data_IF_412877699756
#
_entry.id   IF_412877699756
#
_cell.length_a   1.000
_cell.length_b   1.000
_cell.length_c   1.000
_cell.angle_alpha   90.00
_cell.angle_beta   90.00
_cell.angle_gamma   90.00
#
_symmetry.space_group_name_H-M   'P 1'
#
loop_
_entity.id
_entity.type
_entity.pdbx_description
1 polymer ?
#
# COMPACT_ATOMS: atom_id res chain seq x y z
N UNK A 1 -45.63 -3.27 9.63
CA UNK A 1 -45.15 -1.96 9.49
C UNK A 1 -44.77 -1.29 8.35
N UNK A 2 -43.77 -2.04 7.35
CA UNK A 2 -43.33 -1.08 6.38
C UNK A 2 -44.45 -1.02 5.39
N UNK A 3 -45.41 -1.96 4.78
CA UNK A 3 -47.09 -1.57 4.33
C UNK A 3 -47.04 -0.47 4.59
N UNK A 4 -47.54 0.28 5.84
CA UNK A 4 -47.96 1.05 6.45
C UNK A 4 -47.48 2.52 5.89
N UNK A 5 -45.97 2.31 5.90
CA UNK A 5 -44.75 3.64 5.54
C UNK A 5 -44.95 3.95 4.20
N UNK A 6 -45.53 2.60 2.91
CA UNK A 6 -45.31 3.02 1.34
C UNK A 6 -46.69 3.75 1.30
N UNK A 7 -47.87 3.32 1.55
CA UNK A 7 -49.23 3.67 1.52
C UNK A 7 -49.52 5.30 2.33
N UNK A 8 -48.78 6.13 2.85
CA UNK A 8 -48.74 7.20 3.53
C UNK A 8 -48.56 8.63 2.45
N UNK A 9 -49.19 9.57 2.58
CA UNK A 9 -49.57 10.45 1.47
C UNK A 9 -47.89 11.26 1.35
N UNK A 10 -47.15 11.01 2.61
CA UNK A 10 -45.51 11.35 2.34
C UNK A 10 -44.84 10.69 2.23
N UNK A 11 -44.97 9.88 1.62
CA UNK A 11 -43.77 8.51 0.67
C UNK A 11 -43.51 9.42 -0.88
N UNK A 12 -44.55 9.85 -1.52
CA UNK A 12 -43.96 10.36 -2.44
C UNK A 12 -43.15 11.67 -2.44
N UNK A 13 -43.91 12.52 -1.69
CA UNK A 13 -42.61 13.83 -1.15
C UNK A 13 -41.05 13.66 -1.06
N UNK A 14 -40.84 12.24 0.26
CA UNK A 14 -39.85 12.00 0.37
C UNK A 14 -39.25 11.29 -0.73
N UNK A 15 -40.11 10.62 -1.35
CA UNK A 15 -39.45 9.85 -2.54
C UNK A 15 -38.69 10.68 -3.49
N UNK A 16 -39.46 11.64 -4.34
CA UNK A 16 -39.01 12.70 -5.05
C UNK A 16 -37.83 13.51 -4.54
N UNK A 17 -37.66 13.71 -3.35
CA UNK A 17 -36.60 14.47 -2.59
C UNK A 17 -35.41 13.58 -2.46
N UNK A 18 -35.59 12.39 -2.41
CA UNK A 18 -34.91 11.03 -2.79
C UNK A 18 -33.92 10.96 -3.78
N UNK A 19 -34.70 11.12 -4.11
CA UNK A 19 -34.71 10.81 -6.24
C UNK A 19 -33.79 11.88 -6.56
N UNK A 20 -33.53 13.07 -5.88
CA UNK A 20 -32.24 14.48 -5.79
C UNK A 20 -31.68 14.09 -5.33
N UNK A 21 -31.82 14.36 -3.90
CA UNK A 21 -30.70 13.96 -3.09
C UNK A 21 -29.61 12.72 -2.90
N UNK A 22 -29.96 11.73 -3.06
CA UNK A 22 -29.05 10.49 -3.42
C UNK A 22 -28.19 10.84 -4.76
N UNK A 23 -28.31 10.69 -5.83
CA UNK A 23 -27.67 10.84 -6.58
C UNK A 23 -26.57 11.86 -6.83
N UNK A 24 -27.45 13.31 -5.99
CA UNK A 24 -26.43 14.45 -5.72
C UNK A 24 -25.09 14.32 -4.99
N UNK A 25 -25.89 13.95 -3.88
CA UNK A 25 -24.75 13.19 -2.90
C UNK A 25 -23.46 12.25 -3.27
N UNK A 26 -24.09 10.95 -3.73
CA UNK A 26 -23.23 10.05 -4.99
C UNK A 26 -22.37 10.56 -5.67
N UNK A 27 -22.87 11.37 -6.65
CA UNK A 27 -21.89 12.65 -7.73
C UNK A 27 -20.86 13.47 -6.71
N UNK A 28 -21.06 14.01 -5.98
CA UNK A 28 -20.71 14.70 -4.93
C UNK A 28 -19.02 13.53 -3.90
N UNK A 29 -19.81 12.69 -4.05
CA UNK A 29 -18.72 11.56 -3.21
C UNK A 29 -18.12 10.97 -4.44
N UNK A 30 -18.53 10.71 -5.71
CA UNK A 30 -17.79 10.30 -6.35
C UNK A 30 -16.43 11.67 -7.06
N UNK A 31 -16.75 12.57 -7.31
CA UNK A 31 -15.87 14.07 -7.69
C UNK A 31 -15.14 14.07 -6.21
N UNK A 32 -15.14 14.13 -5.43
CA UNK A 32 -14.88 14.54 -4.59
C UNK A 32 -13.35 13.43 -4.21
N UNK A 33 -13.75 12.16 -4.75
CA UNK A 33 -12.99 10.55 -4.50
C UNK A 33 -11.78 11.04 -5.92
N UNK A 34 -12.75 11.15 -6.79
CA UNK A 34 -11.68 11.60 -8.21
C UNK A 34 -10.38 12.51 -8.16
N UNK A 35 -11.27 13.82 -7.69
CA UNK A 35 -10.09 14.91 -7.62
C UNK A 35 -9.03 14.62 -6.74
N UNK A 36 -9.65 13.78 -5.08
CA UNK A 36 -8.40 13.58 -4.45
C UNK A 36 -7.20 12.43 -5.11
N UNK A 37 -7.86 11.54 -5.82
CA UNK A 37 -7.03 10.52 -5.86
C UNK A 37 -6.12 11.10 -7.81
N UNK A 38 -6.68 12.04 -8.44
CA UNK A 38 -6.00 12.58 -9.41
C UNK A 38 -4.79 13.65 -9.20
N UNK A 39 -5.00 14.18 -7.87
CA UNK A 39 -3.65 14.90 -7.03
C UNK A 39 -2.97 13.96 -6.40
N UNK A 40 -3.31 12.71 -5.59
CA UNK A 40 -2.57 11.90 -5.43
C UNK A 40 -1.70 10.96 -6.75
N UNK A 41 -2.31 10.59 -7.76
CA UNK A 41 -1.40 10.15 -8.95
C UNK A 41 -0.63 11.82 -9.79
N UNK A 42 -0.42 12.20 -9.21
CA UNK A 42 0.33 13.56 -10.20
C UNK A 42 1.37 13.69 -9.35
N UNK A 43 1.47 13.31 -7.73
CA UNK A 43 2.47 13.53 -7.21
C UNK A 43 3.76 12.11 -7.27
N UNK A 44 2.25 11.24 -7.21
CA UNK A 44 3.11 9.67 -7.93
C UNK A 44 3.78 9.81 -9.22
N UNK A 45 3.15 10.63 -10.21
CA UNK A 45 4.02 10.56 -11.35
C UNK A 45 4.98 11.74 -11.31
N UNK A 46 4.81 12.60 -10.43
CA UNK A 46 6.55 13.21 -9.99
C UNK A 46 7.34 12.38 -9.38
N UNK A 47 7.00 11.95 -8.20
CA UNK A 47 8.09 11.02 -7.67
C UNK A 47 8.40 9.92 -8.56
N UNK A 48 7.87 9.44 -9.15
CA UNK A 48 8.37 8.07 -10.36
C UNK A 48 9.39 8.82 -11.17
N UNK A 49 8.93 9.60 -12.11
CA UNK A 49 9.51 10.39 -12.91
C UNK A 49 11.28 11.04 -12.46
N UNK A 50 11.02 11.42 -11.46
CA UNK A 50 12.23 12.32 -11.01
C UNK A 50 12.99 11.44 -9.93
N UNK A 51 12.38 11.21 -9.54
CA UNK A 51 13.18 10.07 -8.21
C UNK A 51 13.23 9.05 -8.42
N UNK A 52 12.62 8.14 -8.19
CA UNK A 52 12.63 6.63 -8.50
C UNK A 52 12.73 6.03 -9.65
N UNK A 53 12.41 6.54 -10.88
CA UNK A 53 13.50 5.81 -12.13
C UNK A 53 14.71 6.23 -12.42
N UNK A 54 15.02 7.49 -12.14
CA UNK A 54 16.89 7.71 -12.29
C UNK A 54 17.44 7.13 -11.05
N UNK A 55 16.87 6.60 -9.90
CA UNK A 55 17.65 6.53 -8.50
C UNK A 55 17.83 4.62 -9.24
N UNK A 56 16.82 4.13 -9.66
CA UNK A 56 16.68 2.95 -9.92
C UNK A 56 17.71 2.35 -11.04
N UNK A 57 17.68 3.19 -12.19
CA UNK A 57 19.11 3.35 -13.30
C UNK A 57 20.16 3.31 -12.85
N UNK A 58 20.31 4.59 -12.05
CA UNK A 58 21.38 4.27 -11.09
C UNK A 58 22.25 3.37 -10.75
N UNK A 59 21.33 2.47 -9.39
CA UNK A 59 21.57 1.27 -8.68
C UNK A 59 21.93 0.71 -9.46
N UNK A 60 20.99 0.39 -10.33
CA UNK A 60 21.18 -0.90 -11.59
C UNK A 60 23.09 -0.73 -12.52
N UNK A 61 23.01 0.35 -12.07
CA UNK A 61 24.23 0.81 -13.00
C UNK A 61 25.68 0.97 -12.40
N UNK A 62 25.34 1.31 -11.01
CA UNK A 62 26.84 1.66 -9.91
C UNK A 62 26.73 0.57 -9.09
N UNK A 63 25.97 -0.11 -8.47
CA UNK A 63 25.81 -1.04 -7.32
C UNK A 63 26.13 -2.51 -7.67
N UNK A 64 25.46 -2.83 -9.40
CA UNK A 64 25.76 -3.71 -9.78
C UNK A 64 27.20 -4.34 -9.83
N UNK A 65 27.76 -5.79 -9.22
CA UNK A 65 29.55 -5.78 -9.51
C UNK A 65 30.95 -4.87 -9.62
N UNK A 66 30.43 -4.05 -8.78
CA UNK A 66 31.74 -2.63 -8.86
C UNK A 66 32.42 -2.43 -7.25
N UNK A 67 33.37 -1.70 -7.59
CA UNK A 67 34.40 -1.95 -6.93
C UNK A 67 34.03 -0.26 -6.11
N UNK A 68 35.13 0.49 -5.09
CA UNK A 68 35.23 1.17 -4.02
C UNK A 68 35.05 2.60 -5.39
N UNK A 69 35.68 2.41 -6.11
CA UNK A 69 35.45 3.80 -6.91
C UNK A 69 34.03 4.92 -7.41
N UNK A 70 33.42 3.29 -7.45
CA UNK A 70 31.94 3.04 -8.08
C UNK A 70 31.04 4.07 -7.04
N UNK A 71 31.11 4.26 -5.91
CA UNK A 71 30.46 4.04 -4.96
C UNK A 71 30.11 5.89 -4.58
N UNK A 72 31.24 6.56 -4.61
CA UNK A 72 31.75 7.66 -4.50
C UNK A 72 31.01 8.67 -5.50
N UNK A 73 31.37 8.27 -7.27
CA UNK A 73 30.53 8.92 -8.36
C UNK A 73 28.80 8.35 -8.19
N UNK A 74 28.58 7.07 -7.46
CA UNK A 74 27.14 7.19 -7.44
C UNK A 74 26.62 7.71 -6.28
N UNK A 75 27.36 8.01 -4.83
CA UNK A 75 26.58 9.16 -4.02
C UNK A 75 26.72 10.51 -4.64
N UNK A 76 27.50 11.19 -5.61
CA UNK A 76 27.52 12.43 -5.60
C UNK A 76 26.07 12.63 -6.76
N UNK A 77 25.84 11.38 -7.68
CA UNK A 77 24.96 11.82 -8.15
C UNK A 77 23.26 11.40 -7.32
N UNK A 78 23.25 10.29 -6.86
CA UNK A 78 22.20 10.60 -6.12
C UNK A 78 21.64 11.68 -5.08
N UNK A 79 22.96 12.22 -4.20
CA UNK A 79 22.98 13.26 -3.80
C UNK A 79 22.31 14.42 -4.47
N UNK A 80 22.82 15.15 -5.74
CA UNK A 80 22.13 15.93 -6.70
C UNK A 80 21.14 15.65 -6.88
N UNK A 81 20.31 14.31 -6.96
CA UNK A 81 18.59 13.87 -7.31
C UNK A 81 18.27 14.00 -6.66
N UNK A 82 18.58 14.11 -5.07
CA UNK A 82 17.70 13.58 -4.22
C UNK A 82 17.45 15.70 -3.59
N UNK A 83 18.60 16.22 -3.63
CA UNK A 83 18.75 18.19 -3.11
C UNK A 83 18.04 18.24 -4.22
N UNK A 84 17.68 18.20 -5.62
CA UNK A 84 16.75 18.94 -6.54
C UNK A 84 15.31 18.32 -6.47
N UNK A 85 15.11 17.19 -6.20
CA UNK A 85 13.95 16.59 -5.67
C UNK A 85 13.49 16.34 -4.43
N UNK A 86 14.10 17.05 -3.16
CA UNK A 86 13.68 16.65 -1.84
C UNK A 86 12.39 16.03 -1.24
N UNK A 87 11.61 16.96 -1.72
CA UNK A 87 9.90 17.16 -1.56
C UNK A 87 9.33 15.69 -1.97
N UNK A 88 9.81 15.17 -3.06
CA UNK A 88 9.34 13.69 -3.88
C UNK A 88 9.86 12.83 -3.05
N UNK A 89 11.27 12.91 -2.20
CA UNK A 89 11.90 11.90 -2.08
C UNK A 89 11.47 11.14 -0.62
N UNK A 90 11.00 9.92 -0.71
CA UNK A 90 10.52 9.13 1.01
C UNK A 90 11.54 9.38 1.73
N UNK A 91 11.04 9.40 3.41
CA UNK A 91 12.02 10.07 4.73
C UNK A 91 12.85 8.26 4.75
N UNK A 92 12.33 7.47 4.33
CA UNK A 92 12.70 5.67 4.77
C UNK A 92 14.18 5.85 3.85
N UNK A 93 14.02 6.00 2.34
CA UNK A 93 15.23 5.90 1.37
C UNK A 93 16.35 6.95 2.13
N UNK A 94 15.77 8.29 2.38
CA UNK A 94 16.93 9.48 2.90
C UNK A 94 17.59 8.48 3.64
N UNK A 95 16.55 8.08 4.99
CA UNK A 95 17.57 7.84 6.00
C UNK A 95 18.69 6.43 5.95
N UNK A 96 18.54 5.64 4.60
CA UNK A 96 18.49 4.54 4.08
C UNK A 96 20.42 4.92 3.67
N UNK A 97 20.24 6.04 2.84
CA UNK A 97 21.04 6.50 1.88
C UNK A 97 21.69 7.38 2.63
N UNK A 98 21.60 8.30 3.87
CA UNK A 98 22.88 8.74 4.33
C UNK A 98 23.63 7.77 5.36
N UNK A 99 23.15 6.86 5.88
CA UNK A 99 23.71 5.78 6.39
C UNK A 99 24.43 4.66 5.48
N UNK A 100 24.01 5.10 4.64
CA UNK A 100 25.07 4.28 3.34
C UNK A 100 26.27 5.03 2.76
N UNK A 101 26.12 6.71 3.02
CA UNK A 101 27.29 7.11 2.55
C UNK A 101 28.07 7.26 3.66
N UNK A 102 27.67 7.29 5.28
CA UNK A 102 28.63 7.26 5.73
C UNK A 102 29.60 6.15 6.24
N UNK A 103 28.64 4.69 5.60
CA UNK A 103 29.75 3.38 5.76
C UNK A 103 30.70 3.53 4.87
N UNK A 104 29.55 4.46 3.35
CA UNK A 104 31.01 4.63 2.29
C UNK A 104 32.32 5.33 3.08
N UNK A 105 32.19 6.43 3.61
CA UNK A 105 32.90 7.07 4.11
C UNK A 105 33.75 6.92 5.10
N UNK A 106 33.14 5.85 5.91
CA UNK A 106 34.29 5.07 7.08
C UNK A 106 34.90 3.90 6.27
N UNK A 107 35.11 3.37 5.23
CA UNK A 107 35.92 2.17 4.86
C UNK A 107 34.92 1.03 5.27
N UNK A 108 33.96 1.10 5.80
CA UNK A 108 33.57 -0.58 6.35
C UNK A 108 32.46 -0.42 5.76
N UNK A 109 32.13 -1.30 4.54
CA UNK A 109 31.08 -1.28 3.56
C UNK A 109 30.54 -2.61 4.05
N UNK A 110 29.53 -2.85 4.75
CA UNK A 110 28.64 -3.67 5.19
C UNK A 110 27.87 -4.36 3.53
N UNK A 111 28.40 -5.34 2.60
CA UNK A 111 27.66 -6.15 1.98
C UNK A 111 25.91 -5.84 1.74
N UNK A 112 25.96 -6.24 3.39
CA UNK A 112 24.11 -6.24 3.76
C UNK A 112 23.64 -4.70 3.65
N UNK A 113 23.77 -3.82 3.66
CA UNK A 113 23.58 -2.09 4.04
C UNK A 113 23.35 -2.00 1.99
N UNK A 114 24.33 -2.55 1.38
CA UNK A 114 24.36 -2.24 -0.20
C UNK A 114 22.57 -2.90 -0.34
N UNK A 115 22.80 -4.53 -0.34
CA UNK A 115 21.60 -5.00 -0.97
C UNK A 115 20.72 -4.94 -0.08
N UNK A 116 20.01 -3.93 1.11
CA UNK A 116 19.12 -3.52 1.83
C UNK A 116 18.78 -2.17 1.05
N UNK A 117 19.73 -1.31 0.93
CA UNK A 117 19.71 -0.14 0.02
C UNK A 117 18.96 -0.28 -1.46
N UNK A 118 19.81 -1.27 -2.31
CA UNK A 118 19.42 -2.01 -3.71
C UNK A 118 17.81 -2.14 -3.39
N UNK A 119 17.59 -3.08 -2.22
CA UNK A 119 16.16 -3.49 -2.05
C UNK A 119 15.29 -2.63 -1.98
N UNK A 120 15.67 -2.01 -1.29
CA UNK A 120 14.07 -0.44 -0.74
C UNK A 120 14.23 0.38 -2.33
N UNK A 121 15.06 0.49 -2.95
CA UNK A 121 14.98 1.54 -4.39
C UNK A 121 14.26 0.27 -5.46
N UNK A 122 14.64 -0.52 -5.55
CA UNK A 122 13.87 -1.47 -6.09
C UNK A 122 12.60 -2.03 -5.82
N UNK A 123 12.28 -1.74 -4.38
CA UNK A 123 10.64 -1.74 -3.58
C UNK A 123 9.58 -0.83 -4.11
N UNK A 124 10.71 0.71 -3.60
CA UNK A 124 9.98 1.45 -3.69
C UNK A 124 9.76 1.79 -5.53
N UNK A 125 10.51 1.72 -6.10
CA UNK A 125 10.14 1.75 -7.65
C UNK A 125 9.03 0.90 -8.26
N UNK A 126 8.71 -0.08 -7.70
CA UNK A 126 7.61 -1.45 -8.25
C UNK A 126 6.62 -0.66 -7.40
N UNK A 127 6.29 -0.56 -6.47
CA UNK A 127 5.56 0.19 -5.12
C UNK A 127 4.80 1.23 -6.02
N UNK A 128 5.64 2.26 -6.74
CA UNK A 128 5.12 3.60 -7.45
C UNK A 128 4.64 3.41 -8.81
N UNK A 129 5.70 2.19 -8.94
CA UNK A 129 5.15 2.05 -10.66
C UNK A 129 3.62 0.75 -10.57
N UNK A 130 3.34 0.27 -9.65
CA UNK A 130 2.18 -0.60 -9.51
C UNK A 130 0.63 0.50 -9.27
N UNK A 131 1.46 1.38 -8.40
CA UNK A 131 0.38 2.78 -8.26
C UNK A 131 -0.10 3.15 -9.21
N UNK A 132 0.98 3.82 -10.62
CA UNK A 132 0.50 4.78 -11.51
C UNK A 132 0.18 3.49 -12.67
N UNK A 133 0.33 2.01 -12.71
CA UNK A 133 -0.95 0.96 -13.28
C UNK A 133 0.14 0.55 -14.29
N UNK A 134 1.62 0.86 -14.69
CA UNK A 134 2.10 0.36 -15.50
C UNK A 134 2.37 -1.55 -15.09
N UNK A 135 2.49 -2.24 -16.31
CA UNK A 135 2.98 -3.66 -16.16
C UNK A 135 3.93 -4.22 -14.95
N UNK A 136 3.05 -4.83 -14.14
CA UNK A 136 4.05 -5.09 -13.05
C UNK A 136 4.48 -6.42 -13.18
N UNK A 137 5.70 -7.17 -12.84
CA UNK A 137 5.77 -8.48 -12.78
C UNK A 137 4.66 -9.16 -11.91
N UNK A 138 4.37 -10.71 -12.08
CA UNK A 138 3.79 -11.47 -11.90
C UNK A 138 3.35 -11.45 -10.32
N UNK A 139 2.26 -11.39 -9.49
CA UNK A 139 2.29 -12.11 -7.73
C UNK A 139 3.53 -12.94 -7.32
N UNK A 140 3.96 -13.86 -8.32
CA UNK A 140 5.01 -14.63 -7.84
C UNK A 140 6.57 -14.26 -8.46
N UNK A 141 6.89 -13.53 -9.04
CA UNK A 141 7.97 -12.76 -8.87
C UNK A 141 7.93 -11.71 -7.94
N UNK A 142 6.80 -11.20 -7.67
CA UNK A 142 6.85 -9.89 -6.42
C UNK A 142 7.47 -10.78 -5.52
N UNK A 143 6.70 -12.17 -4.67
CA UNK A 143 6.75 -12.77 -3.65
C UNK A 143 8.09 -13.53 -3.74
N UNK A 144 9.07 -13.88 -4.65
CA UNK A 144 10.63 -14.45 -4.86
C UNK A 144 11.37 -13.68 -4.14
N UNK A 145 11.38 -11.53 -4.63
CA UNK A 145 11.97 -10.65 -4.52
C UNK A 145 11.54 -10.15 -3.11
N UNK A 146 10.78 -10.59 -2.31
CA UNK A 146 10.45 -10.02 -1.02
C UNK A 146 11.74 -10.36 -0.19
N UNK A 147 12.10 -9.71 0.88
CA UNK A 147 12.86 -10.12 1.97
C UNK A 147 12.34 -11.45 2.98
N UNK A 148 12.96 -12.17 3.87
CA UNK A 148 12.64 -13.62 4.31
C UNK A 148 11.76 -13.03 5.51
N UNK A 149 11.97 -11.74 6.13
CA UNK A 149 10.66 -11.20 7.33
C UNK A 149 9.49 -11.03 6.21
N UNK A 150 9.82 -10.52 5.13
CA UNK A 150 8.45 -9.65 4.14
C UNK A 150 7.53 -10.83 4.13
N UNK A 151 8.40 -11.73 3.27
CA UNK A 151 7.90 -13.57 3.16
C UNK A 151 6.92 -13.65 3.96
N UNK A 152 7.22 -13.87 5.28
CA UNK A 152 6.86 -14.35 6.44
C UNK A 152 5.59 -13.42 6.80
N UNK A 153 5.38 -12.48 6.90
CA UNK A 153 4.53 -11.07 7.07
C UNK A 153 3.40 -11.63 5.94
N UNK A 154 3.92 -12.04 4.36
CA UNK A 154 2.84 -11.98 3.88
C UNK A 154 1.89 -13.66 3.88
N UNK A 155 2.92 -14.45 4.39
CA UNK A 155 2.25 -15.82 4.53
C UNK A 155 1.36 -15.18 5.64
N UNK A 156 1.68 -15.11 6.49
CA UNK A 156 0.80 -15.11 7.90
C UNK A 156 -0.57 -14.35 7.24
N UNK A 157 -0.60 -12.82 6.54
CA UNK A 157 -1.53 -12.15 6.47
C UNK A 157 -2.30 -13.25 5.34
N UNK A 158 -2.02 -13.54 4.55
CA UNK A 158 -2.91 -14.33 3.55
C UNK A 158 -2.91 -15.59 4.10
N UNK A 159 -2.71 -15.86 5.03
CA UNK A 159 -3.47 -17.30 5.74
C UNK A 159 -4.50 -16.77 6.59
N UNK A 160 -4.41 -16.00 7.77
CA UNK A 160 -5.59 -15.24 7.93
C UNK A 160 -6.60 -14.49 7.42
N UNK A 161 -6.54 -13.89 6.33
CA UNK A 161 -6.94 -13.48 5.48
C UNK A 161 -8.17 -14.54 4.42
N UNK A 162 -7.66 -15.74 4.89
CA UNK A 162 -8.52 -17.16 3.89
C UNK A 162 -9.44 -17.64 5.24
N UNK A 163 -8.47 -17.64 6.60
CA UNK A 163 -9.45 -17.98 8.01
C UNK A 163 -10.65 -16.65 8.02
N UNK A 164 -10.46 -15.97 7.90
CA UNK A 164 -11.30 -14.66 8.08
C UNK A 164 -12.67 -14.72 6.96
N UNK A 165 -12.55 -15.12 6.06
CA UNK A 165 -13.30 -15.16 5.40
C UNK A 165 -13.91 -16.98 5.18
N UNK A 166 -13.56 -17.53 5.83
CA UNK A 166 -13.80 -19.23 6.42
C UNK A 166 -15.40 -18.44 7.48
N UNK A 167 -14.61 -17.91 8.68
CA UNK A 167 -14.98 -17.31 10.19
C UNK A 167 -16.34 -16.52 9.23
N UNK A 168 -16.63 -15.68 7.98
CA UNK A 168 -17.39 -14.88 7.63
C UNK A 168 -18.61 -15.26 7.17
N UNK A 169 -18.22 -16.58 6.51
CA UNK A 169 -18.91 -17.31 5.65
C UNK A 169 -19.54 -18.04 7.03
N UNK A 170 -19.26 -18.80 7.49
CA UNK A 170 -19.58 -19.35 8.97
C UNK A 170 -20.65 -18.29 9.93
N UNK A 171 -20.36 -17.13 9.75
CA UNK A 171 -21.44 -16.21 10.52
C UNK A 171 -22.71 -16.33 10.11
N UNK A 172 -22.62 -15.86 8.43
CA UNK A 172 -23.76 -16.12 7.46
C UNK A 172 -24.51 -17.19 8.00
N UNK A 173 -24.11 -18.49 7.82
CA UNK A 173 -24.74 -19.36 8.03
C UNK A 173 -25.22 -19.72 9.80
N UNK A 174 -24.66 -19.04 10.60
CA UNK A 174 -25.35 -19.09 11.98
C UNK A 174 -26.50 -18.51 12.02
N UNK A 175 -26.49 -17.07 11.12
CA UNK A 175 -27.48 -16.30 11.18
C UNK A 175 -28.63 -17.28 10.23
N UNK A 176 -28.59 -17.32 9.29
CA UNK A 176 -29.30 -18.62 8.65
C UNK A 176 -30.00 -19.79 9.96
N UNK A 177 -29.37 -20.17 10.33
CA UNK A 177 -29.62 -21.30 11.47
C UNK A 177 -30.57 -20.86 12.34
N UNK A 178 -30.67 -19.28 12.63
CA UNK A 178 -31.55 -19.02 13.46
C UNK A 178 -30.95 -19.19 14.70
N UNK A 179 -29.59 -19.41 14.90
CA UNK A 179 -29.35 -19.25 16.52
C UNK A 179 -28.74 -18.21 17.13
N UNK A 180 -29.29 -17.56 17.91
CA UNK A 180 -28.32 -16.32 18.20
C UNK A 180 -27.35 -16.22 18.84
N UNK A 181 -26.95 -17.13 19.45
CA UNK A 181 -25.84 -17.07 20.40
C UNK A 181 -24.86 -17.44 20.13
N UNK A 182 -24.72 -18.70 18.99
CA UNK A 182 -23.76 -18.87 18.00
C UNK A 182 -23.37 -17.97 16.83
N UNK A 183 -24.77 -17.52 16.63
CA UNK A 183 -24.13 -15.92 16.03
C UNK A 183 -23.68 -14.82 16.64
N UNK A 184 -24.03 -14.50 17.81
CA UNK A 184 -23.02 -13.46 18.57
C UNK A 184 -22.25 -13.47 18.85
N UNK A 185 -21.58 -14.59 19.55
CA UNK A 185 -20.12 -15.23 19.34
C UNK A 185 -19.15 -15.12 18.15
N UNK A 186 -20.18 -15.54 17.04
CA UNK A 186 -19.49 -15.94 15.41
C UNK A 186 -18.89 -14.70 14.93
N UNK A 187 -20.09 -13.57 15.59
CA UNK A 187 -19.71 -11.94 14.89
C UNK A 187 -18.59 -11.56 15.46
N UNK A 188 -18.80 -11.95 17.21
CA UNK A 188 -17.53 -11.00 18.02
C UNK A 188 -15.85 -11.95 17.16
N UNK A 189 -15.91 -13.05 16.72
CA UNK A 189 -14.58 -13.77 16.48
C UNK A 189 -14.31 -13.31 15.10
N UNK A 190 -15.16 -13.02 14.37
CA UNK A 190 -14.98 -12.14 13.03
C UNK A 190 -14.49 -11.20 13.52
N UNK A 191 -14.93 -10.05 14.26
CA UNK A 191 -14.58 -8.79 14.51
C UNK A 191 -13.46 -8.63 14.85
N UNK A 192 -12.89 -9.91 15.80
CA UNK A 192 -11.56 -9.94 16.30
C UNK A 192 -10.29 -10.22 15.38
N UNK A 193 -10.41 -10.93 14.46
CA UNK A 193 -10.09 -11.52 13.44
C UNK A 193 -9.49 -10.10 12.39
N UNK A 194 -10.53 -9.68 12.04
CA UNK A 194 -10.42 -8.65 11.35
C UNK A 194 -9.90 -7.10 12.01
N UNK A 195 -10.11 -7.16 13.16
CA UNK A 195 -8.69 -6.24 14.08
C UNK A 195 -7.77 -6.48 13.85
N UNK A 196 -7.34 -8.04 13.39
CA UNK A 196 -6.12 -8.71 13.99
C UNK A 196 -5.35 -8.44 12.58
N UNK A 197 -6.28 -8.69 11.45
CA UNK A 197 -5.70 -8.12 10.18
C UNK A 197 -5.31 -6.86 9.84
N UNK A 198 -6.32 -5.91 9.78
CA UNK A 198 -6.00 -4.89 10.19
C UNK A 198 -4.62 -4.15 10.48
N UNK A 199 -4.46 -4.45 11.96
CA UNK A 199 -2.97 -4.45 12.38
C UNK A 199 -1.80 -4.95 11.56
N UNK A 200 -1.73 -6.34 10.89
CA UNK A 200 -0.86 -6.83 10.46
C UNK A 200 -0.44 -5.83 9.36
N UNK A 201 -2.18 -5.55 8.56
CA UNK A 201 -2.12 -4.74 7.30
C UNK A 201 -0.97 -3.71 7.67
N UNK A 202 -1.84 -2.57 8.91
CA UNK A 202 -0.66 -1.50 8.96
C UNK A 202 0.69 -1.62 9.34
N UNK A 203 1.23 -2.82 10.17
CA UNK A 203 2.70 -3.11 10.08
C UNK A 203 3.17 -2.98 8.85
N UNK A 204 3.02 -4.03 7.92
CA UNK A 204 3.52 -3.77 6.70
C UNK A 204 3.73 -2.65 5.83
N UNK A 205 2.60 -1.87 6.16
CA UNK A 205 2.63 -0.49 5.30
C UNK A 205 3.88 0.58 5.76
N UNK A 206 4.34 0.26 6.62
CA UNK A 206 5.44 1.25 7.93
C UNK A 206 6.39 0.69 8.13
#
# INVERSE_FOLDING_TARGET
MLNKFFESPYFPIISDYAKILIPSFLTYLFAKYKFSNDKKHEIYEKQFAQVYLPLYLLTKQYLKDTELPAYDLYIRKVDKLFYRNYVFVFPKTLKLFAKFKCEVQTGHMSPYLISLFEYQVSSDYNKLKAQLGYPTDSFFDFFKRLNTLDKCMYIVFSVLSLFALIMLAQTFLTFLAGDIFEFMLSILTTCTLLLMLYGISYLMSH
#
